data_IF_735125719348
#
_entry.id   IF_735125719348
#
_cell.length_a   1.000
_cell.length_b   1.000
_cell.length_c   1.000
_cell.angle_alpha   90.00
_cell.angle_beta   90.00
_cell.angle_gamma   90.00
#
_symmetry.space_group_name_H-M   'P 1'
#
loop_
_entity.id
_entity.type
_entity.pdbx_description
1 polymer ?
#
# COMPACT_ATOMS: atom_id res chain seq x y z
N UNK A 1 23.38 -17.48 11.70
CA UNK A 1 21.83 -17.23 12.07
C UNK A 1 21.69 -17.41 13.86
N UNK A 2 21.02 -16.70 14.35
CA UNK A 2 20.95 -16.97 15.96
C UNK A 2 19.53 -18.09 15.44
N UNK A 3 19.26 -19.74 15.99
CA UNK A 3 18.42 -20.33 16.37
C UNK A 3 17.43 -20.03 17.38
N UNK A 4 17.53 -19.23 18.24
CA UNK A 4 17.09 -19.02 19.29
C UNK A 4 15.21 -17.96 18.94
N UNK A 5 15.10 -16.87 17.69
CA UNK A 5 14.46 -16.03 17.69
C UNK A 5 13.02 -16.80 16.90
N UNK A 6 11.76 -17.72 17.71
CA UNK A 6 11.48 -17.88 17.03
C UNK A 6 10.87 -17.31 15.96
N UNK A 7 10.28 -17.21 14.66
CA UNK A 7 9.78 -16.17 13.75
C UNK A 7 8.67 -15.45 14.11
N UNK A 8 8.46 -14.18 14.47
CA UNK A 8 7.29 -13.95 15.02
C UNK A 8 6.31 -13.96 13.80
N UNK A 9 5.45 -15.07 14.42
CA UNK A 9 3.78 -15.54 13.97
C UNK A 9 2.71 -14.54 13.62
N UNK A 10 2.45 -13.53 13.02
CA UNK A 10 0.60 -13.10 13.26
C UNK A 10 -0.13 -13.95 14.25
N UNK A 11 -0.58 -13.29 15.43
CA UNK A 11 -1.73 -14.11 16.21
C UNK A 11 -3.20 -14.41 14.61
N UNK A 12 -3.54 -15.50 15.44
CA UNK A 12 -5.14 -15.70 14.51
C UNK A 12 -5.77 -14.65 14.32
N UNK A 13 -6.12 -14.20 13.56
CA UNK A 13 -7.08 -12.74 12.83
C UNK A 13 -8.66 -13.26 12.53
N UNK A 14 -9.23 -14.52 12.93
CA UNK A 14 -10.51 -14.83 12.31
C UNK A 14 -11.84 -14.22 12.21
N UNK A 15 -12.29 -13.68 10.87
CA UNK A 15 -13.47 -12.58 11.00
C UNK A 15 -13.17 -11.23 11.68
N UNK A 16 -12.33 -11.14 11.51
CA UNK A 16 -11.16 -9.56 11.65
C UNK A 16 -11.85 -8.74 10.44
N UNK A 17 -11.96 -7.75 10.12
CA UNK A 17 -12.29 -6.82 9.03
C UNK A 17 -10.58 -5.95 9.19
N UNK A 18 -10.02 -6.09 7.62
CA UNK A 18 -8.91 -5.11 7.86
C UNK A 18 -8.57 -4.83 6.67
N UNK A 19 -8.28 -3.33 6.77
CA UNK A 19 -7.94 -2.05 5.45
C UNK A 19 -6.70 -1.96 5.19
N UNK A 20 -6.13 -2.15 3.79
CA UNK A 20 -4.92 -2.14 3.81
C UNK A 20 -4.73 -0.78 2.25
N UNK A 21 -4.46 0.32 2.81
CA UNK A 21 -3.82 1.07 1.77
C UNK A 21 -3.05 0.98 0.83
N UNK A 22 -2.58 1.26 -0.59
CA UNK A 22 -1.56 0.90 -1.22
C UNK A 22 -0.96 -0.84 -1.13
N UNK A 23 -2.33 -1.58 -0.67
CA UNK A 23 -1.92 -2.90 -0.46
C UNK A 23 -1.94 -3.45 -1.61
N UNK A 24 -1.72 -3.45 -3.14
CA UNK A 24 -1.64 -3.83 -4.19
C UNK A 24 -0.25 -4.61 -4.20
N UNK A 25 0.95 -3.99 -3.94
CA UNK A 25 2.52 -4.21 -4.40
C UNK A 25 3.20 -3.95 -3.17
N UNK A 26 4.66 -4.27 -3.04
CA UNK A 26 5.48 -4.05 -2.24
C UNK A 26 5.25 -4.62 -0.52
N UNK A 27 5.56 -3.65 0.25
CA UNK A 27 4.93 -4.12 1.68
C UNK A 27 3.80 -4.20 2.35
N UNK A 28 2.83 -3.53 1.52
CA UNK A 28 1.23 -3.22 1.62
C UNK A 28 0.96 -5.16 0.82
N UNK A 29 1.43 -5.61 0.01
CA UNK A 29 1.10 -6.68 -0.60
C UNK A 29 1.12 -8.18 0.36
N UNK A 30 2.29 -7.64 0.78
CA UNK A 30 2.86 -8.86 1.79
C UNK A 30 2.15 -8.78 3.01
N UNK A 31 1.98 -7.34 3.47
CA UNK A 31 0.79 -7.39 4.61
C UNK A 31 -0.71 -8.04 4.71
N UNK A 32 -1.32 -7.62 2.67
CA UNK A 32 -2.63 -8.15 2.72
C UNK A 32 -2.35 -9.56 2.90
N UNK A 33 -1.39 -10.07 2.19
CA UNK A 33 -1.52 -11.79 2.05
C UNK A 33 -1.18 -12.11 3.38
N UNK A 34 -0.51 -11.53 4.24
CA UNK A 34 0.29 -12.37 5.96
C UNK A 34 -1.36 -11.79 6.55
N UNK A 35 -2.52 -10.88 6.50
CA UNK A 35 -3.39 -10.54 7.38
C UNK A 35 -4.48 -11.67 6.96
N UNK A 36 -4.70 -11.84 5.84
CA UNK A 36 -5.77 -12.78 4.81
C UNK A 36 -5.30 -14.05 5.44
N UNK A 37 -3.83 -14.85 5.59
CA UNK A 37 -3.65 -15.82 6.04
C UNK A 37 -3.66 -16.53 7.41
N UNK A 38 -4.15 -15.17 7.61
CA UNK A 38 -3.97 -15.46 9.52
C UNK A 38 -5.90 -15.54 9.78
N UNK A 39 -6.54 -15.43 8.48
CA UNK A 39 -7.94 -15.48 8.57
C UNK A 39 -9.30 -14.22 8.69
N UNK A 40 -8.25 -13.32 8.70
CA UNK A 40 -9.02 -11.79 8.36
C UNK A 40 -9.53 -11.65 6.84
N UNK A 41 -10.84 -10.73 6.95
CA UNK A 41 -11.33 -10.53 5.59
C UNK A 41 -11.01 -9.28 5.60
N UNK A 42 -9.72 -9.18 4.25
CA UNK A 42 -9.07 -7.93 4.19
C UNK A 42 -9.61 -7.05 2.72
N UNK A 43 -9.83 -5.82 3.06
CA UNK A 43 -10.00 -5.03 2.09
C UNK A 43 -8.77 -4.22 1.71
N UNK A 44 -8.49 -4.25 0.46
CA UNK A 44 -7.15 -3.24 0.16
C UNK A 44 -7.47 -2.40 -1.13
N UNK A 45 -7.42 -1.16 -1.27
CA UNK A 45 -6.90 -0.56 -2.35
C UNK A 45 -5.79 0.10 -2.51
N UNK A 46 -5.97 0.81 -3.75
CA UNK A 46 -4.56 0.83 -4.45
C UNK A 46 -4.96 1.84 -5.73
N UNK A 47 -4.21 2.76 -6.14
CA UNK A 47 -4.75 3.92 -7.62
C UNK A 47 -4.38 2.85 -8.50
N UNK A 48 -4.10 2.40 -8.68
CA UNK A 48 -3.27 1.35 -10.08
C UNK A 48 -4.20 0.09 -10.45
N UNK A 49 -5.04 0.03 -11.60
CA UNK A 49 -5.95 -1.10 -11.86
C UNK A 49 -4.91 -2.49 -12.19
N UNK A 50 -3.55 -2.16 -12.98
CA UNK A 50 -3.02 -3.14 -13.22
C UNK A 50 -2.22 -3.83 -12.11
N UNK A 51 -2.05 -2.73 -10.93
CA UNK A 51 -1.41 -3.54 -9.94
C UNK A 51 -2.54 -4.76 -9.02
N UNK A 52 -3.98 -3.81 -9.17
CA UNK A 52 -4.81 -4.80 -8.37
C UNK A 52 -5.17 -6.00 -8.91
N UNK A 53 -5.33 -5.92 -10.32
CA UNK A 53 -5.47 -7.33 -11.20
C UNK A 53 -4.80 -8.23 -10.82
N UNK A 54 -3.02 -8.29 -10.76
CA UNK A 54 -1.94 -8.99 -10.92
C UNK A 54 -2.08 -9.38 -9.52
N UNK A 55 -1.93 -8.30 -8.30
CA UNK A 55 -2.24 -8.56 -6.82
C UNK A 55 -3.62 -9.42 -6.38
N UNK A 56 -4.62 -9.44 -7.18
CA UNK A 56 -5.70 -10.09 -7.25
C UNK A 56 -5.17 -12.13 -7.85
N UNK A 57 -4.17 -11.66 -8.53
CA UNK A 57 -4.22 -12.67 -9.59
C UNK A 57 -2.88 -13.87 -8.75
N UNK A 58 -1.60 -13.29 -8.31
CA UNK A 58 -1.03 -13.44 -7.36
C UNK A 58 -1.85 -14.15 -5.92
N UNK A 59 -2.61 -13.73 -5.33
CA UNK A 59 -3.28 -14.20 -4.21
C UNK A 59 -3.90 -15.07 -4.52
N UNK A 60 -4.84 -15.14 -5.62
CA UNK A 60 -5.77 -16.45 -5.79
C UNK A 60 -4.74 -17.55 -5.86
N UNK A 61 -3.65 -18.10 -6.11
CA UNK A 61 -2.72 -18.91 -5.68
C UNK A 61 -1.86 -19.12 -4.44
N UNK A 62 -2.49 -18.53 -3.32
CA UNK A 62 -1.89 -18.93 -1.82
C UNK A 62 -2.93 -19.43 -1.32
N UNK A 63 -2.84 -20.20 -0.36
CA UNK A 63 -4.13 -20.65 0.44
C UNK A 63 -3.90 -19.91 1.53
N UNK A 64 -5.57 -19.83 2.27
CA UNK A 64 -6.27 -18.49 2.94
C UNK A 64 -6.27 -17.42 2.43
N UNK A 65 -6.50 -17.38 0.93
CA UNK A 65 -6.44 -15.69 0.55
C UNK A 65 -7.46 -15.88 0.03
N UNK A 66 -8.29 -16.23 0.24
CA UNK A 66 -9.85 -16.04 -0.85
C UNK A 66 -10.67 -14.72 -0.60
N UNK A 67 -10.18 -14.80 1.26
CA UNK A 67 -11.09 -13.36 1.68
C UNK A 67 -10.61 -11.68 1.88
N UNK A 68 -10.44 -11.50 -0.36
CA UNK A 68 -9.28 -10.54 -0.14
C UNK A 68 -10.15 -9.73 -0.83
N UNK A 69 -11.06 -8.31 -0.52
CA UNK A 69 -11.41 -7.95 -1.60
C UNK A 69 -10.68 -6.20 -1.96
N UNK A 70 -10.91 -6.27 -3.68
CA UNK A 70 -9.93 -5.55 -3.96
C UNK A 70 -10.89 -3.90 -4.56
N UNK A 71 -10.44 -2.62 -4.24
CA UNK A 71 -10.75 -1.49 -4.94
C UNK A 71 -9.85 -0.74 -5.55
N UNK A 72 -10.31 0.48 -6.49
CA UNK A 72 -9.30 1.18 -7.21
C UNK A 72 -9.80 2.63 -6.20
N UNK A 73 -8.67 3.39 -5.67
CA UNK A 73 -8.85 4.47 -4.81
C UNK A 73 -7.72 4.88 -4.54
N UNK A 74 -7.49 6.40 -5.20
CA UNK A 74 -6.42 7.17 -4.79
C UNK A 74 -6.76 7.27 -3.91
N UNK A 75 -6.04 7.21 -2.45
CA UNK A 75 -5.61 7.94 -1.68
C UNK A 75 -6.36 9.33 -1.02
N UNK A 76 -5.27 10.35 -1.86
CA UNK A 76 -5.33 11.41 -2.10
C UNK A 76 -6.67 11.95 -2.16
N UNK A 77 -7.88 11.62 -2.81
CA UNK A 77 -9.00 11.99 -3.08
C UNK A 77 -9.72 11.14 -1.55
N UNK A 78 -10.26 12.46 -0.83
CA UNK A 78 -10.49 12.10 0.30
C UNK A 78 -11.90 11.82 0.28
N UNK A 79 -12.57 12.08 -0.80
CA UNK A 79 -13.82 11.66 -0.83
C UNK A 79 -14.34 10.46 -1.22
N UNK A 80 -13.24 9.74 -2.00
CA UNK A 80 -13.40 8.72 -2.52
C UNK A 80 -12.83 7.49 -1.85
N UNK A 81 -11.86 8.18 -0.55
CA UNK A 81 -11.29 6.97 0.37
C UNK A 81 -12.60 6.63 1.68
N UNK A 82 -13.29 8.01 2.22
CA UNK A 82 -14.27 8.38 2.73
C UNK A 82 -15.22 7.33 2.18
N UNK A 83 -16.12 7.37 0.95
CA UNK A 83 -16.81 6.55 0.15
C UNK A 83 -16.52 5.13 0.45
N UNK A 84 -15.43 4.90 0.40
CA UNK A 84 -14.59 3.48 0.17
C UNK A 84 -14.79 2.76 1.50
N UNK A 85 -14.62 3.91 2.52
CA UNK A 85 -14.23 2.89 3.85
C UNK A 85 -16.00 3.20 4.34
N UNK A 86 -16.95 3.85 4.33
CA UNK A 86 -18.04 3.87 5.05
C UNK A 86 -19.15 2.64 4.25
N UNK A 87 -18.73 2.09 2.52
CA UNK A 87 -19.03 0.95 2.10
C UNK A 87 -18.52 -0.46 3.01
N UNK A 88 -17.26 -0.22 3.41
CA UNK A 88 -16.83 -1.52 4.32
C UNK A 88 -17.74 -1.72 5.56
N UNK A 89 -17.43 -0.92 6.15
CA UNK A 89 -18.16 -0.31 7.64
C UNK A 89 -19.38 -1.02 7.12
N UNK A 90 -20.70 -0.22 6.28
CA UNK A 90 -21.72 -0.65 5.90
C UNK A 90 -21.39 -1.71 5.77
N UNK A 91 -21.49 -2.60 4.88
CA UNK A 91 -21.18 -3.92 4.56
C UNK A 91 -21.02 -5.24 6.13
N UNK A 92 -19.77 -4.82 6.54
CA UNK A 92 -19.48 -5.50 8.05
C UNK A 92 -19.86 -4.97 9.22
N UNK A 93 -20.36 -3.92 9.20
CA UNK A 93 -20.31 -4.06 10.48
C UNK A 93 -19.60 -3.19 11.36
N UNK A 94 -18.26 -3.28 10.69
CA UNK A 94 -16.88 -3.08 11.86
C UNK A 94 -15.71 -2.83 11.01
N UNK A 95 -14.65 -2.11 11.54
CA UNK A 95 -13.44 -2.21 11.01
C UNK A 95 -12.55 -2.52 11.97
N UNK A 96 -11.60 -3.37 12.40
CA UNK A 96 -10.68 -4.00 13.44
C UNK A 96 -9.08 -3.48 13.60
N UNK A 97 -8.90 -3.20 12.59
CA UNK A 97 -7.74 -2.69 12.13
C UNK A 97 -7.69 -1.82 10.25
N UNK A 98 -6.60 -0.95 10.62
CA UNK A 98 -6.20 0.00 9.40
C UNK A 98 -4.90 -0.12 8.53
N UNK A 99 -4.35 -0.48 7.56
CA UNK A 99 -3.15 -0.24 7.52
C UNK A 99 -2.71 0.72 6.63
N UNK A 100 -2.14 2.10 7.01
CA UNK A 100 -1.73 3.10 6.33
C UNK A 100 -0.78 2.79 5.67
N UNK A 101 -0.62 2.53 4.33
CA UNK A 101 0.86 1.77 3.74
C UNK A 101 1.11 2.84 2.50
N UNK A 102 -0.61 3.31 1.76
CA UNK A 102 -0.42 3.74 0.58
C UNK A 102 0.63 5.33 1.09
N UNK A 103 1.92 5.17 0.05
CA UNK A 103 3.35 5.68 -0.15
C UNK A 103 4.00 6.14 -1.15
N UNK A 104 4.22 7.66 -1.15
CA UNK A 104 4.90 8.20 -2.61
C UNK A 104 6.21 8.73 -1.68
N UNK A 105 7.03 8.07 -2.31
CA UNK A 105 8.50 8.83 -1.98
C UNK A 105 9.30 9.41 -3.44
N UNK A 106 9.41 10.62 -3.41
CA UNK A 106 10.06 11.47 -4.34
C UNK A 106 11.50 11.29 -3.75
N UNK A 107 12.67 11.04 -4.77
CA UNK A 107 14.01 11.57 -4.55
C UNK A 107 14.27 13.12 -5.18
N UNK A 108 14.98 13.80 -4.42
CA UNK A 108 15.51 15.20 -4.94
C UNK A 108 16.92 15.48 -3.94
N UNK A 109 17.78 16.17 -4.30
CA UNK A 109 18.82 16.71 -3.59
C UNK A 109 17.87 18.61 -2.99
N UNK A 110 18.81 18.04 -1.62
CA UNK A 110 17.68 19.18 -0.26
C UNK A 110 17.37 20.89 -1.01
N UNK A 111 18.42 21.00 -2.00
CA UNK A 111 18.39 22.04 -2.96
C UNK A 111 17.37 22.16 -3.75
N UNK A 112 17.01 21.00 -4.20
CA UNK A 112 16.27 21.10 -5.67
C UNK A 112 14.77 20.79 -4.69
N UNK A 113 14.55 20.70 -3.54
CA UNK A 113 13.07 20.47 -3.18
C UNK A 113 12.45 21.58 -3.17
N UNK A 114 11.45 22.24 -4.14
CA UNK A 114 10.50 23.06 -3.63
C UNK A 114 9.58 23.11 -2.37
N UNK A 115 9.00 23.82 -1.64
CA UNK A 115 8.25 24.13 -0.77
C UNK A 115 6.77 23.95 -0.98
N UNK A 116 6.58 24.17 -2.70
CA UNK A 116 5.46 23.95 -3.07
C UNK A 116 5.47 22.18 -3.16
N UNK A 117 6.74 21.53 -3.65
CA UNK A 117 6.24 20.20 -4.28
C UNK A 117 5.81 19.09 -2.95
N UNK A 118 6.14 19.59 -1.74
CA UNK A 118 5.59 19.14 -0.32
C UNK A 118 4.38 18.55 -0.27
N UNK A 119 3.47 19.57 -0.99
CA UNK A 119 2.02 19.76 -0.97
C UNK A 119 0.88 19.07 -2.06
N UNK A 120 2.20 18.50 -3.08
CA UNK A 120 1.36 18.40 -4.36
C UNK A 120 1.50 16.57 -4.89
N UNK A 121 0.03 15.97 -4.14
CA UNK A 121 0.18 14.69 -4.62
C UNK A 121 -0.18 14.31 -6.26
N UNK A 122 0.66 13.62 -6.83
CA UNK A 122 0.45 12.63 -8.01
C UNK A 122 1.27 12.58 -9.46
N UNK A 123 2.02 14.44 -9.58
CA UNK A 123 2.57 14.85 -10.62
C UNK A 123 3.29 14.25 -10.82
N UNK A 124 3.82 12.98 -11.78
CA UNK A 124 4.79 12.23 -12.22
C UNK A 124 5.58 13.65 -13.19
N UNK A 125 6.81 14.40 -12.48
CA UNK A 125 7.52 14.68 -13.64
C UNK A 125 8.54 13.94 -14.69
N UNK A 126 8.63 13.85 -15.58
CA UNK A 126 9.55 13.18 -16.21
C UNK A 126 11.24 13.14 -15.95
N UNK A 127 12.15 12.74 -15.99
CA UNK A 127 13.67 12.82 -15.21
C UNK A 127 14.30 13.76 -16.25
N UNK A 128 14.27 15.15 -15.62
CA UNK A 128 15.29 16.38 -16.34
C UNK A 128 16.71 15.45 -16.07
N UNK A 129 17.24 15.58 -16.99
CA UNK A 129 18.44 15.11 -17.88
C UNK A 129 19.62 15.63 -16.71
N UNK A 130 20.25 15.50 -15.88
CA UNK A 130 21.05 15.62 -15.32
C UNK A 130 22.30 16.32 -16.09
N UNK A 131 22.57 17.96 -15.79
CA UNK A 131 23.78 18.73 -16.56
C UNK A 131 24.63 17.99 -16.17
N UNK A 132 25.56 16.89 -17.20
CA UNK A 132 26.88 16.57 -16.85
C UNK A 132 27.94 17.22 -16.76
N UNK A 133 28.28 17.64 -15.66
CA UNK A 133 29.72 18.99 -15.39
C UNK A 133 29.80 19.42 -14.19
N UNK A 134 30.20 19.28 -13.31
CA UNK A 134 31.94 19.73 -12.51
C UNK A 134 32.37 19.11 -12.10
N UNK A 135 33.90 18.72 -12.77
CA UNK A 135 35.11 18.33 -12.58
C UNK A 135 35.70 19.35 -11.74
N UNK A 136 35.81 19.45 -10.22
CA UNK A 136 37.03 19.93 -9.77
C UNK A 136 38.16 19.62 -10.54
N UNK A 137 38.87 20.87 -10.70
CA UNK A 137 40.11 20.67 -10.91
C UNK A 137 40.97 20.40 -9.44
N UNK A 138 42.54 19.47 -9.05
CA UNK A 138 43.56 19.19 -8.65
C UNK A 138 43.49 20.22 -7.34
#
# INVERSE_FOLDING_TARGET
MNPLRPKPTLPSLPGRVCLVTGGATGIGLALTRALATAGAHVYVCDNSPSNLERASGDLAQVPGTASVTFAEVDVTDHAALEEWIAKVHAERGRIDVLVHNAAYIRWADVDEMSVEQDHTPGKRHPPRAHPTGHRHPP
#
